data_IF_167745136576
#
_entry.id   IF_167745136576
#
_cell.length_a   1.000
_cell.length_b   1.000
_cell.length_c   1.000
_cell.angle_alpha   90.00
_cell.angle_beta   90.00
_cell.angle_gamma   90.00
#
_symmetry.space_group_name_H-M   'P 1'
#
loop_
_entity.id
_entity.type
_entity.pdbx_description
1 polymer ?
#
# COMPACT_ATOMS: atom_id res chain seq x y z
N UNK A 1 5.96 -7.20 1.33
CA UNK A 1 4.98 -6.27 2.21
C UNK A 1 3.51 -6.68 2.13
N UNK A 2 2.74 -7.08 3.64
CA UNK A 2 1.56 -7.56 3.11
C UNK A 2 0.76 -6.19 3.15
N UNK A 3 -0.81 -6.21 2.92
CA UNK A 3 -1.55 -4.74 3.22
C UNK A 3 -1.82 -4.24 4.16
N UNK A 4 -1.70 -5.19 5.28
CA UNK A 4 -1.88 -4.75 6.82
C UNK A 4 -0.58 -3.56 7.25
N UNK A 5 0.52 -4.19 6.74
CA UNK A 5 1.93 -3.27 7.08
C UNK A 5 2.02 -2.26 6.38
N UNK A 6 1.59 -2.19 5.14
CA UNK A 6 1.34 -1.17 4.09
C UNK A 6 0.05 -0.11 5.23
N UNK A 7 -0.55 -0.63 5.12
CA UNK A 7 -1.83 0.51 5.84
C UNK A 7 -1.24 1.30 6.84
N UNK A 8 -0.29 0.29 8.00
CA UNK A 8 -0.05 0.61 9.19
C UNK A 8 1.05 1.65 9.02
N UNK A 9 2.03 1.70 8.03
CA UNK A 9 2.88 2.38 7.25
C UNK A 9 2.29 3.56 7.11
N UNK A 10 0.97 4.22 6.47
CA UNK A 10 0.44 4.98 5.98
C UNK A 10 -0.15 5.56 7.00
N UNK A 11 -0.48 4.51 8.39
CA UNK A 11 -1.32 5.78 8.83
C UNK A 11 -3.01 4.81 8.57
N UNK A 12 -3.62 4.57 7.89
CA UNK A 12 -5.37 4.56 7.51
C UNK A 12 -5.13 3.90 6.06
N UNK A 13 -6.15 3.18 5.82
CA UNK A 13 -6.64 2.42 4.16
C UNK A 13 -6.93 3.64 3.81
N UNK A 14 -7.34 4.84 4.25
CA UNK A 14 -7.99 5.60 3.48
C UNK A 14 -6.63 6.62 3.11
N UNK A 15 -5.42 6.59 3.40
CA UNK A 15 -4.70 7.75 3.44
C UNK A 15 -4.08 6.60 2.66
N UNK A 16 -3.64 5.11 2.71
CA UNK A 16 -2.87 4.48 1.45
C UNK A 16 -3.77 4.52 0.26
N UNK A 17 -4.73 4.45 0.43
CA UNK A 17 -5.68 4.35 -0.90
C UNK A 17 -5.13 6.03 -1.65
N UNK A 18 -5.30 7.30 -0.73
CA UNK A 18 -4.65 8.71 -1.70
C UNK A 18 -3.76 8.92 -2.19
N UNK A 19 -2.77 7.97 -1.11
CA UNK A 19 -1.39 7.82 -1.76
C UNK A 19 -0.62 7.46 -3.35
N UNK A 20 -1.67 6.03 -2.99
CA UNK A 20 -1.93 5.22 -4.58
C UNK A 20 -3.10 5.51 -5.78
N UNK A 21 -3.45 7.14 -4.99
CA UNK A 21 -4.60 7.54 -6.35
C UNK A 21 -5.50 6.36 -6.65
N UNK A 22 -6.28 5.30 -5.83
CA UNK A 22 -7.33 5.01 -5.85
C UNK A 22 -8.11 4.47 -4.83
N UNK A 23 -9.63 3.74 -4.67
CA UNK A 23 -9.99 3.82 -3.70
C UNK A 23 -9.78 2.84 -2.73
N UNK A 24 -10.33 3.34 -1.16
CA UNK A 24 -10.55 2.45 -0.40
C UNK A 24 -11.01 0.83 -0.73
N UNK A 25 -12.02 0.51 -1.54
CA UNK A 25 -12.51 -0.40 -2.04
C UNK A 25 -11.57 -1.44 -2.81
N UNK A 26 -10.43 -0.74 -3.83
CA UNK A 26 -9.71 -1.41 -3.99
C UNK A 26 -8.71 -1.97 -3.27
N UNK A 27 -8.20 -1.35 -2.30
CA UNK A 27 -7.42 -1.81 -1.55
C UNK A 27 -8.22 -2.74 -0.10
N UNK A 28 -9.32 -2.72 -0.13
CA UNK A 28 -10.42 -3.62 0.13
C UNK A 28 -9.70 -5.48 -0.28
N UNK A 29 -10.04 -5.58 -1.75
CA UNK A 29 -9.81 -6.40 -2.92
C UNK A 29 -8.84 -7.24 -2.74
N UNK A 30 -7.37 -6.71 -2.57
CA UNK A 30 -6.17 -7.09 -2.10
C UNK A 30 -5.77 -8.21 -1.52
N UNK A 31 -7.03 -8.21 -0.98
CA UNK A 31 -6.63 -9.71 -0.09
C UNK A 31 -5.94 -9.20 0.76
N UNK A 32 -5.29 -10.17 1.26
CA UNK A 32 -3.40 -10.30 2.50
C UNK A 32 -2.79 -9.11 1.60
N UNK A 33 -2.72 -9.49 0.77
CA UNK A 33 -1.08 -9.64 -0.60
C UNK A 33 -1.58 -8.22 -1.32
N UNK A 34 0.13 -7.59 -1.23
CA UNK A 34 -0.39 -6.09 -2.16
C UNK A 34 0.13 -6.37 -3.80
N UNK A 35 -0.60 -6.22 -4.68
CA UNK A 35 -0.52 -6.79 -6.04
C UNK A 35 0.92 -6.29 -6.58
N UNK A 36 1.88 -6.88 -7.78
CA UNK A 36 2.73 -6.15 -7.73
C UNK A 36 2.70 -4.89 -8.42
N UNK A 37 2.24 -4.15 -9.05
CA UNK A 37 2.06 -3.41 -9.73
C UNK A 37 1.75 -2.35 -8.37
N UNK A 38 1.61 -2.15 -7.42
CA UNK A 38 0.91 -1.94 -6.05
C UNK A 38 2.18 -1.63 -5.11
N UNK A 39 2.75 -2.42 -5.22
CA UNK A 39 4.13 -3.11 -5.01
C UNK A 39 4.98 -2.34 -5.46
N UNK A 40 5.08 -2.36 -6.87
CA UNK A 40 6.34 -0.97 -7.46
C UNK A 40 5.88 0.55 -7.35
N UNK A 41 5.03 0.62 -7.39
CA UNK A 41 4.50 2.16 -7.01
C UNK A 41 4.87 2.35 -5.58
N UNK A 42 4.30 1.67 -4.69
CA UNK A 42 5.17 2.26 -3.41
C UNK A 42 6.23 2.20 -3.21
N UNK A 43 6.99 1.22 -3.70
CA UNK A 43 8.91 1.10 -3.52
C UNK A 43 9.18 2.49 -4.35
N UNK A 44 8.69 2.88 -5.86
CA UNK A 44 9.02 4.35 -5.96
C UNK A 44 8.81 5.55 -5.49
N UNK A 45 7.44 5.53 -4.47
CA UNK A 45 6.95 6.40 -3.82
C UNK A 45 7.70 6.46 -2.01
N UNK A 46 7.65 5.32 -1.85
CA UNK A 46 8.10 5.21 -0.31
C UNK A 46 9.37 3.91 -0.25
N UNK A 47 10.51 4.39 -1.06
CA UNK A 47 11.94 2.92 -0.49
C UNK A 47 11.87 2.95 0.43
N UNK A 48 11.88 4.38 2.10
CA UNK A 48 12.07 3.88 3.11
C UNK A 48 11.05 2.40 3.75
N UNK A 49 10.48 2.16 3.66
CA UNK A 49 9.35 1.16 3.55
C UNK A 49 9.79 -0.11 3.42
N UNK A 50 10.64 -0.14 2.50
CA UNK A 50 11.36 -1.18 2.04
C UNK A 50 13.00 -1.85 2.46
N UNK A 51 12.93 -0.99 3.35
CA UNK A 51 15.13 -0.66 3.76
C UNK A 51 14.84 -1.58 4.84
N UNK A 52 15.82 -2.62 5.28
CA UNK A 52 16.07 -3.56 6.06
C UNK A 52 16.87 -2.95 7.05
#
# INVERSE_FOLDING_TARGET
MEKDQAINLAGSARKLAEMLGISRAAISQWGVTIPKARMWQLKAMRPDWFVS
#
